data_IF_747121539101
#
_entry.id   IF_747121539101
#
_cell.length_a   1.000
_cell.length_b   1.000
_cell.length_c   1.000
_cell.angle_alpha   90.00
_cell.angle_beta   90.00
_cell.angle_gamma   90.00
#
_symmetry.space_group_name_H-M   'P 1'
#
loop_
_entity.id
_entity.type
_entity.pdbx_description
1 polymer ?
#
# COMPACT_ATOMS: atom_id res chain seq x y z
N UNK A 1 32.61 -21.22 -4.45
CA UNK A 1 30.79 -20.82 -4.33
C UNK A 1 30.64 -20.02 -5.77
N UNK A 2 29.52 -21.18 -6.40
CA UNK A 2 29.66 -21.22 -7.36
C UNK A 2 28.81 -19.72 -7.79
N UNK A 3 29.68 -18.41 -8.80
CA UNK A 3 28.64 -18.03 -9.48
C UNK A 3 28.14 -18.78 -10.49
N UNK A 4 26.70 -18.66 -10.85
CA UNK A 4 26.21 -19.31 -11.86
C UNK A 4 26.53 -18.08 -12.83
N UNK A 5 27.22 -18.93 -13.98
CA UNK A 5 27.04 -18.46 -14.97
C UNK A 5 25.85 -18.57 -15.92
N UNK A 6 24.88 -17.80 -16.01
CA UNK A 6 23.59 -17.57 -16.32
C UNK A 6 23.22 -17.86 -18.15
N UNK A 7 24.76 -17.99 -18.53
CA UNK A 7 24.45 -17.46 -20.17
C UNK A 7 23.68 -18.86 -20.61
N UNK A 8 24.01 -19.98 -20.23
CA UNK A 8 23.30 -21.22 -20.40
C UNK A 8 21.09 -20.84 -20.29
N UNK A 9 20.51 -19.56 -19.43
CA UNK A 9 19.82 -20.14 -19.35
C UNK A 9 19.02 -19.38 -20.88
N UNK A 10 20.20 -18.27 -21.62
CA UNK A 10 19.01 -17.68 -22.64
C UNK A 10 18.52 -19.21 -23.66
N UNK A 11 19.37 -20.15 -23.74
CA UNK A 11 18.53 -21.11 -24.38
C UNK A 11 17.29 -21.69 -23.92
N UNK A 12 17.33 -21.62 -22.84
CA UNK A 12 15.98 -22.55 -22.21
C UNK A 12 15.02 -21.49 -22.20
N UNK A 13 14.63 -19.71 -22.38
CA UNK A 13 13.98 -18.98 -23.00
C UNK A 13 13.36 -19.24 -23.99
N UNK A 14 13.45 -19.50 -25.02
CA UNK A 14 13.12 -19.98 -26.07
C UNK A 14 12.06 -21.22 -26.16
N UNK A 15 11.91 -21.60 -24.82
CA UNK A 15 10.35 -22.27 -24.60
C UNK A 15 9.61 -21.62 -23.95
N UNK A 16 10.11 -21.02 -22.95
CA UNK A 16 8.72 -19.83 -22.23
C UNK A 16 8.33 -18.71 -23.00
N UNK A 17 7.96 -18.77 -23.99
CA UNK A 17 7.31 -18.21 -24.97
C UNK A 17 6.02 -17.59 -24.94
N UNK A 18 5.51 -18.11 -23.49
CA UNK A 18 3.50 -17.58 -23.48
C UNK A 18 3.28 -16.94 -22.54
N UNK A 19 4.34 -15.89 -21.33
CA UNK A 19 4.02 -15.36 -20.74
C UNK A 19 3.72 -13.39 -20.75
N UNK A 20 3.17 -12.93 -21.19
CA UNK A 20 2.72 -11.21 -21.63
C UNK A 20 3.61 -10.86 -20.77
N UNK A 21 4.51 -10.80 -20.24
CA UNK A 21 5.21 -9.78 -19.00
C UNK A 21 6.50 -10.23 -19.27
N UNK A 22 7.42 -9.24 -20.40
CA UNK A 22 9.02 -9.75 -20.82
C UNK A 22 10.04 -9.05 -19.75
N UNK A 23 9.75 -10.43 -18.60
CA UNK A 23 11.52 -10.47 -18.03
C UNK A 23 12.29 -10.92 -18.46
N UNK A 24 13.65 -10.65 -18.12
CA UNK A 24 15.06 -11.66 -18.57
C UNK A 24 15.03 -12.70 -18.40
N UNK A 25 15.79 -13.69 -18.48
CA UNK A 25 15.76 -15.21 -18.64
C UNK A 25 16.30 -15.28 -16.80
N UNK A 26 16.82 -14.67 -16.62
CA UNK A 26 17.60 -14.73 -15.51
C UNK A 26 16.67 -14.52 -13.99
N UNK A 27 16.05 -13.25 -14.35
CA UNK A 27 14.89 -12.76 -13.61
C UNK A 27 13.86 -13.78 -13.35
N UNK A 28 13.26 -14.60 -14.45
CA UNK A 28 12.41 -14.93 -14.71
C UNK A 28 13.08 -16.41 -13.89
N UNK A 29 14.40 -17.28 -14.28
CA UNK A 29 14.53 -18.33 -13.32
C UNK A 29 14.60 -18.18 -12.00
N UNK A 30 15.51 -17.11 -10.78
CA UNK A 30 15.22 -16.45 -10.07
C UNK A 30 13.78 -16.57 -9.26
N UNK A 31 12.93 -15.69 -9.92
CA UNK A 31 11.05 -15.25 -9.73
C UNK A 31 11.03 -17.20 -9.75
N UNK A 32 10.66 -18.23 -10.12
CA UNK A 32 10.26 -19.21 -10.52
C UNK A 32 10.74 -19.74 -9.56
N UNK A 33 12.10 -20.07 -8.97
CA UNK A 33 12.66 -20.55 -7.76
C UNK A 33 12.64 -20.14 -6.43
N UNK A 34 12.19 -18.88 -5.87
CA UNK A 34 12.30 -18.01 -4.89
C UNK A 34 13.47 -17.46 -4.17
N UNK A 35 14.61 -17.64 -5.92
CA UNK A 35 15.77 -16.98 -5.17
C UNK A 35 16.11 -15.73 -5.72
N UNK A 36 17.09 -15.13 -5.16
CA UNK A 36 17.33 -13.83 -5.70
C UNK A 36 19.38 -13.77 -6.04
N UNK A 37 19.88 -12.18 -6.95
CA UNK A 37 21.52 -12.75 -6.67
C UNK A 37 22.61 -12.94 -5.35
N UNK A 38 21.89 -12.17 -4.29
CA UNK A 38 22.54 -12.73 -2.91
C UNK A 38 21.96 -13.63 -1.98
N UNK A 39 21.41 -14.82 -2.42
CA UNK A 39 20.88 -15.50 -1.70
C UNK A 39 22.07 -17.02 -1.39
N UNK A 40 22.09 -16.95 -0.05
CA UNK A 40 23.19 -18.95 0.29
C UNK A 40 22.80 -19.93 -0.26
N UNK A 41 23.49 -20.72 -0.46
CA UNK A 41 22.84 -22.13 -0.36
C UNK A 41 23.70 -22.82 0.03
N UNK A 42 23.18 -23.92 0.82
CA UNK A 42 23.87 -25.11 1.28
C UNK A 42 23.86 -26.27 -0.49
N UNK A 43 24.86 -26.79 -0.78
CA UNK A 43 24.82 -27.97 -1.40
C UNK A 43 25.07 -29.41 -0.53
N UNK A 44 24.23 -30.36 -0.45
CA UNK A 44 24.20 -31.59 -0.05
C UNK A 44 23.48 -32.35 -0.81
N UNK A 45 23.92 -32.69 -2.59
CA UNK A 45 23.25 -33.59 -3.82
C UNK A 45 22.09 -32.66 -4.10
N UNK A 46 21.46 -31.56 -3.10
CA UNK A 46 20.53 -30.82 -3.66
C UNK A 46 20.73 -29.17 -3.07
N UNK A 47 20.39 -27.94 -4.17
CA UNK A 47 20.77 -27.14 -3.62
C UNK A 47 19.40 -26.41 -2.86
N UNK A 48 20.16 -25.83 -1.88
CA UNK A 48 18.62 -25.78 -1.20
C UNK A 48 19.18 -24.19 0.14
N UNK A 49 18.16 -22.85 -0.43
CA UNK A 49 18.74 -21.73 0.29
C UNK A 49 18.58 -21.34 1.61
N UNK A 50 19.81 -21.50 2.01
CA UNK A 50 19.83 -21.06 3.47
C UNK A 50 18.63 -19.64 3.96
N UNK A 51 18.47 -19.89 5.30
CA UNK A 51 17.70 -18.76 5.81
C UNK A 51 18.13 -17.61 5.72
N UNK A 52 18.15 -16.85 6.00
CA UNK A 52 19.18 -14.83 6.06
C UNK A 52 18.92 -15.03 7.54
N UNK A 53 20.05 -15.47 7.90
CA UNK A 53 20.00 -15.12 9.67
C UNK A 53 21.40 -14.18 9.83
N UNK A 54 22.25 -13.46 8.74
CA UNK A 54 23.27 -12.52 8.98
C UNK A 54 23.49 -11.72 7.67
N UNK A 55 24.87 -11.16 7.53
CA UNK A 55 24.78 -10.61 6.22
C UNK A 55 25.35 -11.74 5.69
N UNK A 56 25.09 -11.81 4.03
CA UNK A 56 25.26 -12.98 3.31
C UNK A 56 26.54 -12.98 3.32
N UNK A 57 27.52 -14.17 3.46
CA UNK A 57 28.68 -14.59 3.25
C UNK A 57 29.12 -14.77 1.58
N UNK A 58 29.07 -13.24 0.73
CA UNK A 58 29.69 -13.75 -0.51
C UNK A 58 30.65 -12.51 -1.02
N UNK A 59 31.57 -13.06 -1.64
CA UNK A 59 32.84 -12.57 -2.02
C UNK A 59 32.58 -12.29 -3.38
N UNK A 60 32.94 -10.82 -3.68
CA UNK A 60 32.88 -10.18 -5.21
C UNK A 60 34.16 -10.16 -5.44
N UNK A 61 34.08 -10.78 -6.96
CA UNK A 61 35.28 -11.04 -7.79
C UNK A 61 36.60 -9.92 -7.63
N UNK A 62 35.96 -8.54 -7.67
CA UNK A 62 36.83 -6.70 -7.69
C UNK A 62 37.07 -7.21 -6.23
N UNK A 63 36.59 -7.64 -4.97
CA UNK A 63 36.88 -7.32 -3.57
C UNK A 63 37.40 -8.46 -2.82
N UNK A 64 38.85 -8.21 -2.32
CA UNK A 64 39.58 -9.36 -1.23
C UNK A 64 39.19 -9.65 -0.12
N UNK A 65 37.89 -9.17 0.11
CA UNK A 65 37.91 -10.52 0.66
C UNK A 65 35.58 -10.12 0.90
N UNK A 66 35.12 -10.97 2.20
CA UNK A 66 33.40 -11.41 2.34
C UNK A 66 33.02 -10.00 2.64
N UNK A 67 31.91 -9.97 1.95
CA UNK A 67 30.91 -8.67 1.69
C UNK A 67 30.92 -8.18 3.85
N UNK A 68 31.29 -9.12 5.07
CA UNK A 68 31.32 -8.62 6.08
C UNK A 68 32.36 -7.51 6.27
N UNK A 69 33.49 -7.86 5.40
CA UNK A 69 34.84 -7.37 6.12
C UNK A 69 34.62 -5.67 5.22
N UNK A 70 34.29 -6.19 4.45
CA UNK A 70 34.14 -5.12 3.15
C UNK A 70 33.23 -3.75 3.63
N UNK A 71 32.35 -4.41 3.96
CA UNK A 71 31.17 -3.56 4.80
C UNK A 71 31.88 -2.53 5.74
N UNK A 72 32.72 -3.33 6.67
CA UNK A 72 33.34 -2.70 7.93
C UNK A 72 34.49 -1.61 7.76
N UNK A 73 35.04 -2.27 6.67
CA UNK A 73 35.76 -1.37 6.11
C UNK A 73 35.34 0.84 5.49
N UNK A 74 34.36 -0.14 4.90
CA UNK A 74 33.58 0.95 3.92
C UNK A 74 32.69 1.78 4.96
N UNK A 75 32.49 0.94 6.02
CA UNK A 75 32.04 1.99 7.53
C UNK A 75 32.59 2.71 7.63
N UNK A 76 34.11 2.78 8.38
CA UNK A 76 35.03 3.77 8.81
C UNK A 76 35.73 4.50 7.42
N UNK A 77 35.29 4.52 6.03
CA UNK A 77 35.50 4.98 4.96
C UNK A 77 34.14 6.31 4.90
N UNK A 78 33.28 5.90 4.44
CA UNK A 78 31.95 6.76 4.67
C UNK A 78 30.62 5.66 4.64
N UNK A 79 29.89 6.44 5.50
CA UNK A 79 28.36 5.84 6.65
C UNK A 79 27.67 5.96 4.87
N UNK A 80 27.95 7.30 4.41
CA UNK A 80 26.97 7.45 3.01
C UNK A 80 27.17 6.55 2.10
N UNK A 81 28.21 6.16 1.78
CA UNK A 81 28.69 5.44 0.34
C UNK A 81 28.04 4.07 1.01
N UNK A 82 28.34 3.11 1.94
CA UNK A 82 28.10 2.14 2.51
C UNK A 82 26.67 1.92 2.84
N UNK A 83 25.73 3.06 3.06
CA UNK A 83 24.51 2.95 2.94
C UNK A 83 24.00 2.80 1.53
N UNK A 84 24.63 3.66 0.56
CA UNK A 84 23.87 3.39 -0.80
C UNK A 84 23.98 2.50 -1.39
N UNK A 85 25.37 1.12 -1.02
CA UNK A 85 25.75 0.30 -1.61
C UNK A 85 24.65 -0.54 -0.82
N UNK A 86 24.74 -0.71 0.60
CA UNK A 86 23.47 -1.90 1.07
C UNK A 86 22.17 -1.68 0.31
N UNK A 87 21.64 -0.32 0.40
CA UNK A 87 20.42 0.09 -0.65
C UNK A 87 20.15 -0.59 -1.97
N UNK A 88 21.84 -0.87 -2.60
CA UNK A 88 21.20 -1.56 -3.89
C UNK A 88 21.30 -3.08 -3.96
N UNK A 89 22.51 -3.67 -2.66
CA UNK A 89 22.64 -5.03 -2.87
C UNK A 89 21.15 -5.51 -2.14
N UNK A 90 20.54 -4.98 -1.18
CA UNK A 90 19.12 -5.33 -1.10
C UNK A 90 18.32 -5.31 -1.60
N UNK A 91 17.70 -4.15 -2.81
CA UNK A 91 16.98 -3.76 -3.64
C UNK A 91 17.00 -5.07 -4.64
N UNK A 92 18.42 -5.27 -5.02
CA UNK A 92 18.69 -6.36 -6.13
C UNK A 92 18.37 -7.71 -5.44
N UNK A 93 18.42 -8.09 -4.30
CA UNK A 93 18.14 -8.82 -3.68
C UNK A 93 16.48 -9.14 -3.61
N UNK A 94 15.87 -8.03 -3.14
CA UNK A 94 14.11 -7.89 -3.14
C UNK A 94 13.34 -7.93 -4.77
N UNK A 95 13.89 -7.56 -5.70
CA UNK A 95 13.39 -7.64 -6.87
C UNK A 95 14.10 -8.64 -7.98
N UNK A 96 14.86 -8.95 -7.31
CA UNK A 96 15.69 -10.15 -8.24
C UNK A 96 16.18 -9.50 -9.39
N UNK A 97 16.73 -8.79 -9.23
CA UNK A 97 17.60 -7.97 -10.85
C UNK A 97 18.85 -7.53 -10.28
N UNK A 98 19.83 -7.52 -11.94
CA UNK A 98 21.28 -7.47 -11.28
C UNK A 98 21.18 -5.97 -11.05
N UNK A 99 22.41 -5.66 -9.82
CA UNK A 99 23.13 -3.93 -9.46
C UNK A 99 22.88 -3.37 -10.27
N UNK A 100 23.44 -3.62 -11.58
CA UNK A 100 23.08 -2.55 -12.43
C UNK A 100 22.04 -1.71 -13.19
N UNK A 101 21.49 -2.79 -13.33
CA UNK A 101 19.76 -2.59 -14.20
C UNK A 101 18.93 -2.43 -12.77
N UNK A 102 19.49 -1.86 -12.20
CA UNK A 102 18.31 -1.36 -10.81
C UNK A 102 17.58 -0.30 -11.16
N UNK A 103 16.47 -0.31 -10.37
CA UNK A 103 15.56 1.07 -10.74
C UNK A 103 15.84 2.09 -9.98
N UNK A 104 16.07 3.47 -10.69
CA UNK A 104 16.34 4.67 -9.79
C UNK A 104 15.31 5.10 -9.21
N UNK A 105 14.04 4.81 -9.47
CA UNK A 105 12.88 5.94 -8.86
C UNK A 105 12.53 4.56 -8.28
N UNK A 106 11.54 4.92 -7.20
CA UNK A 106 10.74 4.79 -6.04
C UNK A 106 9.47 4.30 -6.89
N UNK A 107 9.09 4.98 -7.75
CA UNK A 107 7.82 4.17 -8.89
C UNK A 107 8.61 3.14 -9.19
N UNK A 108 9.30 2.97 -10.03
CA UNK A 108 9.72 1.73 -10.83
C UNK A 108 10.11 0.61 -9.82
N UNK A 109 10.99 0.80 -8.69
CA UNK A 109 11.14 -0.01 -7.52
C UNK A 109 9.38 -0.49 -7.67
N UNK A 110 8.59 -0.09 -7.18
CA UNK A 110 7.38 -0.55 -7.32
C UNK A 110 6.33 -1.13 -8.27
N UNK A 111 7.01 -0.59 -9.31
CA UNK A 111 6.71 -1.51 -10.41
C UNK A 111 7.25 -2.70 -11.26
N UNK A 112 8.81 -2.77 -10.15
CA UNK A 112 9.21 -3.62 -10.88
C UNK A 112 8.72 -4.88 -9.39
N UNK A 113 8.67 -4.53 -8.32
CA UNK A 113 8.15 -5.27 -7.20
C UNK A 113 6.93 -6.25 -7.73
N UNK A 114 6.01 -5.18 -8.28
CA UNK A 114 4.53 -5.04 -8.57
C UNK A 114 4.71 -6.56 -9.99
N UNK A 115 5.18 -6.18 -10.64
CA UNK A 115 5.94 -6.96 -12.30
C UNK A 115 6.38 -8.58 -11.36
N UNK A 116 7.49 -8.54 -10.46
CA UNK A 116 7.74 -9.94 -9.90
C UNK A 116 6.16 -10.43 -9.73
N UNK A 117 5.54 -9.77 -8.91
CA UNK A 117 3.85 -10.71 -8.48
C UNK A 117 3.52 -11.05 -9.19
N UNK A 118 3.11 -10.70 -10.37
CA UNK A 118 2.45 -10.52 -11.47
C UNK A 118 2.58 -11.81 -12.03
N UNK A 119 4.09 -11.98 -12.36
CA UNK A 119 4.96 -13.06 -13.14
C UNK A 119 5.10 -14.16 -12.41
N UNK A 120 5.32 -14.08 -11.24
CA UNK A 120 4.99 -15.64 -10.77
C UNK A 120 3.55 -15.91 -10.46
N UNK A 121 2.53 -15.63 -10.78
CA UNK A 121 1.30 -15.92 -10.44
C UNK A 121 0.59 -15.86 -11.66
N UNK A 122 1.54 -15.70 -12.77
CA UNK A 122 1.18 -15.97 -14.62
C UNK A 122 0.06 -14.66 -14.40
N UNK A 123 -0.10 -13.72 -14.24
CA UNK A 123 -1.47 -12.92 -14.27
C UNK A 123 -1.08 -11.99 -15.10
N UNK A 124 -1.39 -11.68 -16.51
CA UNK A 124 -1.29 -10.90 -17.68
C UNK A 124 -2.35 -9.78 -17.60
N UNK A 125 -2.40 -8.49 -17.15
CA UNK A 125 -2.97 -7.88 -17.15
C UNK A 125 -3.99 -7.30 -18.56
N UNK A 126 -4.85 -6.44 -18.45
CA UNK A 126 -5.62 -6.45 -19.65
C UNK A 126 -5.01 -4.88 -20.45
N UNK A 127 -4.87 -4.62 -21.46
CA UNK A 127 -4.89 -3.62 -22.04
C UNK A 127 -5.11 -2.49 -21.31
N UNK A 128 -4.70 -1.15 -21.19
CA UNK A 128 -4.00 0.05 -20.43
C UNK A 128 -5.96 0.63 -20.66
N UNK A 129 -6.92 0.54 -19.59
CA UNK A 129 -7.60 1.38 -19.55
C UNK A 129 -7.81 2.47 -19.29
N UNK A 130 -8.82 3.48 -19.74
CA UNK A 130 -8.54 5.32 -19.49
C UNK A 130 -8.32 5.49 -18.26
N UNK A 131 -7.11 6.32 -18.30
CA UNK A 131 -6.32 7.42 -17.42
C UNK A 131 -7.89 8.11 -16.73
N UNK A 132 -7.91 7.89 -15.36
CA UNK A 132 -9.31 8.85 -14.69
C UNK A 132 -8.04 9.91 -13.60
N UNK A 133 -8.29 11.12 -14.53
CA UNK A 133 -8.01 12.05 -13.51
C UNK A 133 -8.56 12.66 -12.59
N UNK A 134 -7.73 12.05 -10.79
CA UNK A 134 -8.13 12.53 -9.86
C UNK A 134 -6.81 13.55 -8.92
N UNK A 135 -6.62 14.69 -9.09
CA UNK A 135 -6.09 15.20 -8.13
C UNK A 135 -6.37 15.00 -6.42
N UNK A 136 -5.41 14.55 -5.61
CA UNK A 136 -6.10 14.78 -4.26
C UNK A 136 -5.89 16.18 -4.20
N UNK A 137 -7.07 17.40 -3.55
CA UNK A 137 -6.72 18.65 -3.41
C UNK A 137 -6.37 18.46 -2.21
N UNK A 138 -5.51 19.13 -1.61
CA UNK A 138 -4.64 19.94 -0.41
C UNK A 138 -5.45 20.70 -0.31
N UNK A 139 -6.42 20.79 1.08
CA UNK A 139 -6.82 22.29 1.62
C UNK A 139 -6.35 22.18 3.09
N UNK A 140 -5.48 22.20 3.67
CA UNK A 140 -5.50 22.93 4.81
C UNK A 140 -3.74 22.89 5.28
N UNK A 141 -3.62 24.43 5.54
CA UNK A 141 -2.18 24.70 6.50
C UNK A 141 -2.77 24.97 7.89
N UNK A 142 -2.36 23.63 8.86
CA UNK A 142 -2.82 23.90 10.18
C UNK A 142 -1.28 23.78 10.76
N UNK A 143 -0.92 24.73 11.96
CA UNK A 143 -0.15 25.03 12.21
C UNK A 143 -0.32 24.08 14.08
N UNK A 144 0.59 23.15 14.43
CA UNK A 144 0.14 22.61 16.15
C UNK A 144 -0.67 21.05 16.07
N UNK A 145 -1.24 20.30 15.19
CA UNK A 145 -1.47 19.32 14.86
C UNK A 145 -0.69 17.96 14.95
N UNK A 146 -0.81 17.08 15.51
CA UNK A 146 0.00 15.71 15.55
C UNK A 146 -0.81 14.79 14.26
N UNK A 147 0.26 14.37 14.01
CA UNK A 147 -0.22 13.71 12.89
C UNK A 147 -0.29 12.20 12.77
N UNK A 148 -1.40 11.41 12.61
CA UNK A 148 -2.04 9.99 12.52
C UNK A 148 -1.34 9.21 11.20
N UNK A 149 -0.54 8.47 11.03
CA UNK A 149 0.11 8.03 9.83
C UNK A 149 -0.42 6.42 9.79
N UNK A 150 -1.60 6.54 8.83
CA UNK A 150 -1.93 5.29 8.45
C UNK A 150 -1.54 4.16 7.13
N UNK A 151 0.36 4.68 6.79
CA UNK A 151 0.64 4.20 5.75
C UNK A 151 1.03 2.40 6.19
N UNK A 152 1.48 1.79 7.30
CA UNK A 152 1.19 0.69 7.83
C UNK A 152 0.42 -0.10 7.66
N UNK A 153 -0.73 0.51 8.11
CA UNK A 153 -2.01 0.24 7.97
C UNK A 153 -2.41 -0.36 6.97
N UNK A 154 -2.91 0.22 5.48
CA UNK A 154 -3.23 0.30 4.11
C UNK A 154 -2.98 -1.18 3.70
N UNK A 155 -1.54 -1.78 3.95
CA UNK A 155 -0.94 -3.10 2.90
C UNK A 155 -1.41 -3.99 4.03
N UNK A 156 -1.89 -3.95 5.14
CA UNK A 156 -2.27 -4.81 5.87
C UNK A 156 -3.85 -5.33 5.87
N UNK A 157 -4.92 -3.38 5.58
CA UNK A 157 -6.38 -3.86 5.11
C UNK A 157 -6.52 -4.30 4.09
N UNK A 158 -5.60 -4.00 2.70
CA UNK A 158 -5.47 -4.63 1.81
C UNK A 158 -5.12 -6.66 1.92
N UNK A 159 -4.58 -6.68 2.36
CA UNK A 159 -4.49 -8.33 2.54
C UNK A 159 -5.89 -8.97 3.49
N UNK A 160 -5.86 -10.26 3.09
CA UNK A 160 -6.33 -11.40 3.78
C UNK A 160 -6.05 -11.37 5.78
N UNK A 161 -7.00 -11.22 6.41
CA UNK A 161 -8.67 -11.42 6.38
C UNK A 161 -9.41 -10.06 5.88
N UNK A 162 -8.91 -9.37 5.62
CA UNK A 162 -9.58 -7.93 5.46
C UNK A 162 -10.43 -7.62 4.15
N UNK A 163 -9.86 -6.37 3.43
CA UNK A 163 -10.72 -6.44 1.69
C UNK A 163 -10.23 -7.06 1.12
N UNK A 164 -8.55 -7.81 1.52
CA UNK A 164 -8.38 -8.97 0.43
C UNK A 164 -7.98 -8.12 -1.04
N UNK A 165 -7.91 -7.09 -1.34
CA UNK A 165 -7.86 -6.57 -2.61
C UNK A 165 -6.43 -6.22 -3.56
N UNK A 166 -6.49 -6.93 -4.40
CA UNK A 166 -6.00 -7.15 -5.58
C UNK A 166 -6.21 -7.23 -6.82
N UNK A 167 -5.60 -7.55 -8.17
CA UNK A 167 -6.11 -7.66 -9.50
C UNK A 167 -6.78 -8.56 -9.70
N UNK A 168 -6.46 -9.94 -9.09
CA UNK A 168 -7.03 -11.10 -8.90
C UNK A 168 -8.58 -11.68 -8.22
N UNK A 169 -8.73 -10.60 -7.26
CA UNK A 169 -9.93 -10.57 -5.96
C UNK A 169 -11.05 -9.88 -6.07
N UNK A 170 -11.09 -8.52 -6.66
CA UNK A 170 -12.08 -7.19 -6.76
C UNK A 170 -12.90 -8.05 -8.17
N UNK A 171 -13.84 -7.87 -7.71
CA UNK A 171 -15.40 -8.22 -7.91
C UNK A 171 -15.06 -9.84 -8.98
N UNK A 172 -14.70 -10.82 -7.85
CA UNK A 172 -14.20 -11.99 -8.25
C UNK A 172 -15.56 -13.12 -8.45
N UNK A 173 -15.81 -13.78 -9.30
CA UNK A 173 -17.04 -14.57 -9.80
C UNK A 173 -17.78 -15.55 -8.64
N UNK A 174 -17.07 -15.68 -7.96
CA UNK A 174 -17.10 -16.99 -6.45
C UNK A 174 -17.56 -16.37 -5.39
N UNK A 175 -17.70 -15.32 -5.08
CA UNK A 175 -18.31 -14.25 -3.88
C UNK A 175 -19.07 -12.98 -4.77
N UNK A 176 -19.72 -13.03 -5.27
CA UNK A 176 -21.02 -12.24 -5.98
C UNK A 176 -22.12 -11.77 -4.75
N UNK A 177 -21.72 -10.39 -3.92
CA UNK A 177 -23.22 -10.34 -2.98
C UNK A 177 -24.44 -10.52 -4.01
N UNK A 178 -25.19 -11.37 -3.18
CA UNK A 178 -26.88 -11.47 -3.17
C UNK A 178 -27.52 -9.98 -2.77
N UNK A 179 -27.11 -8.97 -1.48
CA UNK A 179 -27.96 -8.04 -0.90
C UNK A 179 -26.93 -7.32 -0.03
N UNK A 180 -27.15 -6.10 0.11
CA UNK A 180 -26.37 -5.28 0.91
C UNK A 180 -25.74 -5.44 2.35
N UNK A 181 -26.50 -6.77 2.51
CA UNK A 181 -26.06 -6.89 3.97
C UNK A 181 -24.79 -8.16 4.13
N UNK A 182 -24.01 -8.31 2.77
CA UNK A 182 -23.11 -8.50 2.85
C UNK A 182 -21.44 -8.12 2.99
N UNK A 183 -20.92 -8.67 3.85
CA UNK A 183 -19.70 -8.53 4.48
C UNK A 183 -18.60 -7.89 3.33
N UNK A 184 -18.64 -8.41 1.97
CA UNK A 184 -17.46 -7.95 1.06
C UNK A 184 -18.09 -7.31 0.34
N UNK A 185 -18.70 -6.21 0.60
CA UNK A 185 -19.41 -4.94 -0.16
C UNK A 185 -18.15 -3.95 -0.12
N UNK A 186 -17.79 -3.34 -1.12
CA UNK A 186 -16.38 -2.75 -0.92
C UNK A 186 -17.58 -0.91 -1.08
N UNK A 187 -16.62 -0.11 -0.90
CA UNK A 187 -17.24 1.41 -0.71
C UNK A 187 -17.45 2.24 -1.77
N UNK A 188 -16.70 1.08 -2.56
CA UNK A 188 -16.50 1.64 -4.49
C UNK A 188 -18.22 1.29 -5.29
N UNK A 189 -18.82 0.69 -4.42
CA UNK A 189 -20.21 0.59 -5.30
C UNK A 189 -21.08 1.58 -4.88
N UNK A 190 -21.52 1.33 -5.91
CA UNK A 190 -23.04 2.59 -6.46
C UNK A 190 -24.77 2.11 -5.84
N UNK A 191 -25.17 2.67 -5.01
CA UNK A 191 -26.14 2.07 -4.48
C UNK A 191 -27.30 3.12 -5.04
N UNK A 192 -28.38 2.88 -5.56
CA UNK A 192 -29.54 3.15 -6.13
C UNK A 192 -30.33 3.73 -4.83
N UNK A 193 -30.75 5.36 -4.52
CA UNK A 193 -31.61 5.48 -3.14
C UNK A 193 -32.74 6.60 -4.18
N UNK A 194 -33.66 6.31 -3.45
CA UNK A 194 -34.87 7.68 -3.75
C UNK A 194 -35.25 8.56 -2.48
N UNK A 195 -34.60 9.64 -3.02
CA UNK A 195 -34.80 11.24 -1.96
C UNK A 195 -36.32 10.84 -1.27
N UNK A 196 -36.59 11.41 -0.14
CA UNK A 196 -37.90 11.70 0.37
C UNK A 196 -38.30 13.10 0.61
N UNK A 197 -37.63 14.08 0.21
CA UNK A 197 -37.55 15.21 0.54
C UNK A 197 -37.01 15.86 -0.94
N UNK A 198 -37.81 17.58 -0.60
CA UNK A 198 -37.68 18.10 -1.60
C UNK A 198 -36.14 19.13 -1.38
N UNK A 199 -35.44 19.45 -2.45
CA UNK A 199 -34.62 20.57 -2.75
C UNK A 199 -33.29 19.96 -1.78
N UNK A 200 -33.00 18.40 -1.80
CA UNK A 200 -31.92 18.17 -0.84
C UNK A 200 -30.64 18.35 -1.46
N UNK A 201 -29.69 19.31 -1.10
CA UNK A 201 -27.85 18.92 -1.08
C UNK A 201 -27.18 18.36 -0.12
N UNK A 202 -26.70 17.28 -0.76
CA UNK A 202 -25.38 17.28 0.05
C UNK A 202 -23.87 17.02 -0.33
N UNK A 203 -22.84 16.86 0.46
CA UNK A 203 -21.75 17.17 0.10
C UNK A 203 -20.93 15.69 -0.12
N UNK A 204 -20.71 14.76 -1.44
CA UNK A 204 -19.73 13.55 -1.07
C UNK A 204 -19.26 13.53 -0.60
N UNK A 205 -18.68 12.67 0.00
CA UNK A 205 -17.76 12.13 0.79
C UNK A 205 -16.72 11.30 -0.26
N UNK A 206 -17.08 10.79 -1.89
CA UNK A 206 -16.29 10.83 -2.47
C UNK A 206 -16.02 11.89 -3.31
N UNK A 207 -14.65 12.44 -3.53
CA UNK A 207 -14.60 13.62 -4.62
C UNK A 207 -14.47 13.50 -5.57
N UNK A 208 -14.33 12.16 -6.57
CA UNK A 208 -14.16 11.80 -7.80
C UNK A 208 -15.38 11.48 -7.91
N UNK A 209 -16.65 10.84 -7.64
CA UNK A 209 -17.95 10.94 -8.08
C UNK A 209 -18.79 12.31 -7.82
N UNK A 210 -17.90 13.02 -6.88
CA UNK A 210 -18.59 14.67 -6.87
C UNK A 210 -18.02 15.72 -8.29
N UNK A 211 -17.03 15.21 -8.46
CA UNK A 211 -16.18 15.70 -9.67
C UNK A 211 -16.82 15.31 -11.16
N UNK A 212 -16.78 13.99 -11.26
CA UNK A 212 -18.00 13.48 -12.94
C UNK A 212 -18.84 13.88 -12.61
N UNK A 213 -19.96 14.06 -11.39
CA UNK A 213 -21.55 14.79 -11.19
C UNK A 213 -21.33 16.18 -11.62
N UNK A 214 -20.45 16.47 -11.22
CA UNK A 214 -20.25 18.53 -11.67
C UNK A 214 -20.47 18.52 -13.17
N UNK A 215 -19.35 17.36 -13.87
CA UNK A 215 -18.87 17.34 -14.99
C UNK A 215 -20.16 17.12 -16.35
N UNK A 216 -20.46 16.38 -15.22
CA UNK A 216 -21.92 15.47 -16.51
C UNK A 216 -23.31 16.42 -16.46
N UNK A 217 -23.47 17.27 -14.90
CA UNK A 217 -24.96 17.83 -14.98
C UNK A 217 -24.86 19.03 -15.23
N UNK A 218 -26.07 19.47 -16.06
CA UNK A 218 -26.46 20.88 -15.56
C UNK A 218 -26.31 21.44 -14.03
N UNK A 219 -26.00 22.91 -13.91
CA UNK A 219 -26.26 24.02 -12.89
C UNK A 219 -25.12 23.91 -11.62
N UNK A 220 -24.05 23.51 -12.42
CA UNK A 220 -22.69 23.74 -11.53
C UNK A 220 -22.42 25.37 -10.96
N UNK A 221 -22.79 26.11 -12.01
CA UNK A 221 -22.63 27.82 -11.55
C UNK A 221 -23.77 27.69 -9.94
N UNK A 222 -25.05 27.29 -10.27
CA UNK A 222 -26.04 27.14 -9.40
C UNK A 222 -25.37 26.28 -7.70
N UNK A 223 -24.82 25.06 -7.69
CA UNK A 223 -24.25 24.67 -6.81
C UNK A 223 -22.92 25.29 -6.30
N UNK A 224 -22.47 26.04 -7.13
CA UNK A 224 -20.81 26.73 -6.81
C UNK A 224 -21.59 28.14 -6.03
N UNK A 225 -23.08 28.89 -6.40
CA UNK A 225 -23.41 29.78 -5.68
C UNK A 225 -23.99 29.61 -4.35
N UNK A 226 -24.71 28.12 -4.31
CA UNK A 226 -25.07 27.31 -3.36
C UNK A 226 -23.74 27.18 -1.88
N UNK A 227 -22.78 27.04 -2.58
CA UNK A 227 -21.63 26.49 -1.77
C UNK A 227 -20.87 27.72 -1.13
N UNK A 228 -20.83 28.85 -1.74
CA UNK A 228 -20.49 30.50 -1.15
C UNK A 228 -21.43 30.24 -0.05
N UNK A 229 -22.70 30.40 -0.77
CA UNK A 229 -24.15 30.81 0.40
C UNK A 229 -24.00 30.44 1.90
N UNK A 230 -23.25 28.84 2.22
CA UNK A 230 -23.81 28.08 2.91
C UNK A 230 -22.46 27.58 3.49
N UNK A 231 -21.25 28.30 2.90
CA UNK A 231 -19.65 28.09 3.47
C UNK A 231 -19.34 26.14 3.00
N UNK A 232 -19.92 25.54 2.34
CA UNK A 232 -19.95 24.96 2.08
C UNK A 232 -18.31 24.14 1.77
N UNK A 233 -18.13 23.12 2.59
CA UNK A 233 -16.22 22.65 2.31
C UNK A 233 -15.83 22.17 0.31
N UNK A 234 -17.22 21.65 -0.05
CA UNK A 234 -16.30 20.75 -1.10
C UNK A 234 -18.33 21.80 -1.70
N UNK A 235 -17.97 21.17 -3.97
CA UNK A 235 -19.51 21.42 -3.79
C UNK A 235 -20.51 20.58 -4.02
N UNK A 236 -21.89 20.78 -3.27
CA UNK A 236 -22.64 20.06 -3.22
C UNK A 236 -23.38 19.48 -4.33
N UNK A 237 -23.69 18.11 -4.40
CA UNK A 237 -24.56 17.80 -5.06
C UNK A 237 -26.19 17.95 -5.11
N UNK A 238 -27.18 18.00 -6.40
CA UNK A 238 -28.41 18.34 -6.39
C UNK A 238 -28.28 19.67 -7.05
N UNK A 239 -30.01 20.12 -6.45
CA UNK A 239 -30.93 20.13 -5.82
C UNK A 239 -31.51 18.31 -5.86
N UNK A 240 -31.66 17.81 -5.30
CA UNK A 240 -32.55 16.49 -5.84
C UNK A 240 -33.99 16.98 -4.92
N UNK A 241 -34.83 16.32 -5.25
CA UNK A 241 -36.58 16.50 -5.37
C UNK A 241 -37.48 14.83 -4.98
N UNK A 242 -38.34 15.01 -4.33
CA UNK A 242 -38.86 14.33 -3.65
C UNK A 242 -39.07 13.32 -4.75
N UNK A 243 -39.07 11.81 -4.85
CA UNK A 243 -38.97 10.86 -5.34
C UNK A 243 -37.53 10.69 -6.82
N UNK A 244 -37.18 11.68 -6.46
CA UNK A 244 -35.73 11.98 -7.71
C UNK A 244 -34.97 10.11 -7.07
N UNK A 245 -34.43 9.42 -8.45
CA UNK A 245 -33.35 8.63 -8.43
C UNK A 245 -32.21 8.60 -8.55
N UNK A 246 -30.79 8.37 -7.88
CA UNK A 246 -29.91 8.62 -8.23
C UNK A 246 -29.07 7.30 -7.32
N UNK A 247 -28.06 7.15 -8.42
CA UNK A 247 -27.38 6.30 -7.63
C UNK A 247 -25.89 6.68 -7.23
N UNK A 248 -25.61 6.60 -5.72
CA UNK A 248 -24.50 7.41 -5.03
C UNK A 248 -23.31 6.29 -4.55
N UNK A 249 -22.49 6.85 -4.12
CA UNK A 249 -21.46 5.55 -3.48
C UNK A 249 -22.28 5.45 -2.07
N UNK A 250 -21.97 4.16 -1.71
CA UNK A 250 -21.83 3.37 -0.86
C UNK A 250 -22.47 4.28 0.66
N UNK A 251 -21.17 5.17 0.95
CA UNK A 251 -20.83 5.38 2.30
C UNK A 251 -22.08 7.11 2.11
N UNK A 252 -22.24 7.48 1.12
CA UNK A 252 -23.04 8.55 0.93
C UNK A 252 -24.56 8.27 0.80
N UNK A 253 -25.40 6.79 0.42
CA UNK A 253 -26.35 6.00 0.62
C UNK A 253 -26.62 5.59 1.43
N UNK A 254 -25.72 5.01 2.64
CA UNK A 254 -26.06 5.08 4.43
C UNK A 254 -26.05 6.53 4.78
N UNK A 255 -25.39 7.11 4.68
CA UNK A 255 -25.85 8.43 5.48
C UNK A 255 -27.27 8.93 5.17
N UNK A 256 -27.16 9.43 3.76
CA UNK A 256 -28.94 9.94 3.37
C UNK A 256 -29.73 8.87 4.52
N UNK A 257 -29.62 7.73 4.32
CA UNK A 257 -30.89 6.87 4.85
C UNK A 257 -30.80 7.06 6.00
N UNK A 258 -29.67 7.23 6.69
CA UNK A 258 -29.62 7.46 8.64
C UNK A 258 -30.04 8.92 8.65
N UNK A 259 -30.05 9.81 7.88
CA UNK A 259 -30.34 11.30 7.76
C UNK A 259 -31.80 11.50 7.68
N UNK A 260 -32.48 10.13 7.50
CA UNK A 260 -33.93 9.89 7.14
C UNK A 260 -34.79 10.54 5.21
N UNK A 261 -33.47 11.26 4.67
CA UNK A 261 -33.35 11.94 3.87
C UNK A 261 -33.55 10.88 2.09
N UNK A 262 -33.56 9.75 2.47
CA UNK A 262 -33.71 9.19 1.16
C UNK A 262 -33.60 7.56 1.52
N UNK A 263 -33.91 6.53 0.75
CA UNK A 263 -34.41 4.95 0.86
C UNK A 263 -33.74 4.26 -0.04
N UNK A 264 -33.73 3.43 0.70
CA UNK A 264 -32.50 1.91 -0.69
C UNK A 264 -33.42 1.66 -1.96
N UNK A 265 -33.07 1.68 -2.74
CA UNK A 265 -33.84 0.95 -3.78
C UNK A 265 -33.25 -0.45 -3.88
N UNK A 266 -33.61 -1.46 -5.09
CA UNK A 266 -33.29 -2.94 -5.38
C UNK A 266 -32.13 -2.85 -6.33
N UNK A 267 -32.08 -1.94 -7.15
CA UNK A 267 -30.99 -1.96 -8.71
C UNK A 267 -29.94 -1.30 -7.98
N UNK A 268 -28.57 -2.11 -7.76
CA UNK A 268 -27.35 -1.54 -7.43
C UNK A 268 -26.27 -2.24 -8.24
N UNK A 269 -25.49 -1.55 -8.41
CA UNK A 269 -24.04 -1.65 -8.92
C UNK A 269 -22.89 -2.17 -7.91
N UNK A 270 -23.10 -3.02 -7.21
CA UNK A 270 -22.29 -3.64 -6.50
C UNK A 270 -20.64 -3.84 -6.74
N UNK A 271 -19.89 -3.58 -6.07
CA UNK A 271 -18.42 -3.90 -6.14
C UNK A 271 -17.89 -4.90 -4.76
N UNK A 272 -16.96 -5.96 -4.89
CA UNK A 272 -16.99 -6.55 -3.74
C UNK A 272 -15.53 -7.29 -3.82
N UNK A 273 -15.18 -7.68 -2.73
CA UNK A 273 -13.91 -8.59 -2.80
C UNK A 273 -14.19 -10.26 -2.33
N UNK A 274 -13.08 -10.57 -2.54
CA UNK A 274 -13.18 -12.41 -2.71
C UNK A 274 -12.47 -12.46 -1.06
N UNK A 275 -13.69 -13.21 -0.50
CA UNK A 275 -13.42 -14.27 0.63
C UNK A 275 -12.63 -15.29 0.82
N UNK A 276 -12.81 -15.77 -0.23
CA UNK A 276 -12.71 -17.25 -0.49
C UNK A 276 -11.32 -17.95 -0.72
N UNK A 277 -10.98 -16.86 -1.67
CA UNK A 277 -9.15 -16.97 -1.77
C UNK A 277 -8.40 -15.79 -1.66
N UNK A 278 -7.39 -16.12 -1.11
CA UNK A 278 -6.43 -14.74 -1.14
C UNK A 278 -6.13 -14.32 -2.05
N UNK A 279 -6.06 -13.18 -2.40
CA UNK A 279 -4.82 -12.54 -3.73
C UNK A 279 -3.78 -12.54 -3.15
N UNK A 280 -2.85 -12.62 -4.67
CA UNK A 280 -1.52 -12.60 -4.69
C UNK A 280 -0.79 -11.64 -4.04
N UNK A 281 -1.21 -10.72 -4.35
CA UNK A 281 -0.20 -9.03 -3.51
C UNK A 281 -0.52 -9.22 -2.46
N UNK A 282 -1.73 -9.81 -1.77
CA UNK A 282 -1.67 -10.33 -0.09
C UNK A 282 -0.60 -10.97 -0.17
N UNK A 283 -0.28 -12.08 -0.35
CA UNK A 283 0.31 -13.16 -0.14
C UNK A 283 1.95 -12.61 0.33
N UNK A 284 2.09 -11.72 -0.94
CA UNK A 284 3.61 -11.22 -1.04
C UNK A 284 3.82 -10.19 0.34
N UNK A 285 2.80 -8.99 -0.02
CA UNK A 285 2.79 -8.02 1.03
C UNK A 285 2.42 -8.47 2.41
N UNK A 286 2.08 -9.60 2.98
CA UNK A 286 2.11 -10.52 4.03
C UNK A 286 3.70 -11.69 4.31
N UNK A 287 3.93 -11.81 3.30
CA UNK A 287 5.50 -12.28 3.34
C UNK A 287 6.72 -10.97 3.87
N UNK A 288 6.37 -9.88 2.94
CA UNK A 288 7.25 -8.48 3.44
C UNK A 288 6.97 -8.10 4.62
N UNK A 289 5.89 -8.13 5.45
CA UNK A 289 5.27 -7.72 6.75
C UNK A 289 6.43 -8.77 7.67
N UNK A 290 5.71 -10.16 7.26
CA UNK A 290 6.40 -11.15 7.86
C UNK A 290 8.26 -10.92 8.15
N UNK A 291 8.79 -10.37 6.66
CA UNK A 291 10.37 -10.17 6.67
C UNK A 291 10.64 -8.33 7.79
N UNK A 292 9.77 -7.62 7.59
CA UNK A 292 10.01 -6.23 8.43
C UNK A 292 10.19 -6.78 9.91
N UNK A 293 8.82 -7.61 10.46
CA UNK A 293 8.97 -8.16 12.27
C UNK A 293 10.45 -8.62 12.29
N UNK A 294 10.44 -9.83 11.22
CA UNK A 294 11.62 -10.65 11.80
C UNK A 294 13.22 -9.43 11.53
N UNK A 295 13.27 -8.94 10.95
CA UNK A 295 14.14 -7.76 10.91
C UNK A 295 14.88 -7.02 12.07
N UNK A 296 13.27 -6.38 12.53
CA UNK A 296 12.81 -5.30 13.55
C UNK A 296 13.23 -6.00 14.76
N UNK A 297 12.65 -7.53 14.90
CA UNK A 297 13.13 -8.21 15.99
C UNK A 297 14.88 -8.41 16.06
N UNK A 298 15.44 -8.97 15.02
CA UNK A 298 17.06 -8.43 15.89
C UNK A 298 17.67 -7.13 15.55
N UNK A 299 17.18 -5.99 15.15
CA UNK A 299 17.72 -5.22 15.56
C UNK A 299 17.77 -4.25 16.48
N UNK A 300 16.23 -4.90 17.33
CA UNK A 300 15.98 -4.89 18.39
C UNK A 300 16.64 -5.28 19.93
N UNK A 301 17.27 -7.05 19.10
CA UNK A 301 17.99 -7.79 19.75
C UNK A 301 19.70 -7.11 19.90
N UNK A 302 19.96 -6.52 18.93
CA UNK A 302 21.00 -6.35 18.50
C UNK A 302 21.61 -5.18 19.39
N UNK A 303 20.25 -3.76 19.32
CA UNK A 303 20.16 -2.52 20.32
C UNK A 303 20.68 -2.80 21.58
N UNK A 304 19.37 -3.92 22.01
CA UNK A 304 19.60 -4.06 23.75
C UNK A 304 21.12 -5.11 24.17
N UNK A 305 21.55 -5.74 23.40
CA UNK A 305 23.26 -6.52 23.40
C UNK A 305 24.39 -5.41 23.58
N UNK A 306 23.79 -4.21 22.48
CA UNK A 306 25.00 -3.43 22.24
C UNK A 306 24.85 -2.56 23.93
N UNK A 307 23.64 -2.22 24.63
CA UNK A 307 23.09 -1.47 25.46
C UNK A 307 24.14 -1.75 26.97
N UNK A 308 23.87 -3.02 26.54
CA UNK A 308 24.47 -4.13 28.00
C UNK A 308 25.68 -4.29 27.88
N UNK A 309 26.21 -4.35 26.85
CA UNK A 309 27.63 -3.90 26.54
C UNK A 309 28.83 -3.06 26.60
N UNK A 310 27.95 -2.04 26.19
CA UNK A 310 28.49 -0.94 26.45
C UNK A 310 28.38 0.60 26.59
N UNK A 311 27.03 0.43 27.22
CA UNK A 311 26.25 1.54 28.22
C UNK A 311 26.32 2.90 27.19
N UNK A 312 26.57 3.44 27.97
CA UNK A 312 26.22 5.12 27.13
C UNK A 312 26.61 5.09 25.71
N UNK A 313 27.89 4.68 25.49
CA UNK A 313 28.78 4.38 24.60
C UNK A 313 27.92 3.62 23.24
N UNK A 314 26.80 2.92 23.55
CA UNK A 314 26.30 1.62 22.18
C UNK A 314 26.01 2.33 21.25
N UNK A 315 25.59 3.79 20.64
CA UNK A 315 24.99 4.14 19.43
C UNK A 315 26.36 4.20 18.67
N UNK A 316 27.89 4.57 19.46
CA UNK A 316 28.82 4.43 18.32
C UNK A 316 29.48 3.19 17.90
N UNK A 317 28.63 2.16 18.58
CA UNK A 317 29.24 0.36 18.67
C UNK A 317 28.27 0.11 17.00
N UNK A 318 26.90 0.75 17.76
CA UNK A 318 25.65 0.53 16.42
C UNK A 318 25.89 1.15 15.03
N UNK A 319 26.85 2.19 15.15
CA UNK A 319 26.74 3.02 14.15
C UNK A 319 27.77 2.33 13.12
N UNK A 320 28.77 2.08 13.72
CA UNK A 320 30.07 1.19 13.24
C UNK A 320 29.82 -0.38 12.67
N UNK A 321 28.69 -1.08 13.45
CA UNK A 321 28.19 -2.63 13.24
C UNK A 321 27.82 -2.85 11.98
N UNK A 322 28.72 -3.47 11.28
CA UNK A 322 27.89 -3.74 9.82
C UNK A 322 26.44 -4.72 9.62
N UNK A 323 26.58 -5.37 10.81
CA UNK A 323 25.25 -6.09 10.94
C UNK A 323 23.86 -5.26 10.89
N UNK A 324 24.20 -4.37 12.41
CA UNK A 324 22.87 -3.36 12.08
C UNK A 324 23.22 -2.76 11.18
N UNK A 325 23.89 -2.16 10.82
CA UNK A 325 23.82 -1.21 9.15
C UNK A 325 22.64 -2.22 8.36
N UNK A 326 23.32 -3.25 7.63
CA UNK A 326 22.60 -4.01 7.04
C UNK A 326 21.42 -4.50 7.85
N UNK A 327 20.87 -4.70 8.58
CA UNK A 327 19.73 -5.29 8.66
C UNK A 327 18.40 -3.73 8.74
N UNK A 328 19.16 -2.63 9.50
CA UNK A 328 18.32 -0.92 9.28
C UNK A 328 18.23 -0.91 8.12
N UNK A 329 18.99 -1.17 7.18
CA UNK A 329 18.43 -0.27 5.43
C UNK A 329 17.53 -1.96 5.02
N UNK A 330 17.66 -2.50 5.16
CA UNK A 330 16.85 -3.99 5.01
C UNK A 330 15.41 -3.65 5.25
N UNK A 331 15.26 -3.23 6.54
CA UNK A 331 14.08 -3.04 7.60
C UNK A 331 13.58 -1.28 6.50
N UNK A 332 14.26 -0.53 6.55
CA UNK A 332 13.85 0.64 5.50
C UNK A 332 13.12 0.57 4.06
N UNK A 333 13.92 -0.42 3.62
CA UNK A 333 13.82 -0.41 2.26
C UNK A 333 12.18 -1.64 2.01
N UNK A 334 12.37 -2.63 2.63
CA UNK A 334 10.82 -3.34 2.87
C UNK A 334 10.00 -2.20 3.54
N UNK A 335 10.02 -1.61 4.31
CA UNK A 335 8.79 -1.05 4.74
C UNK A 335 8.29 0.19 3.88
N UNK A 336 9.85 1.18 2.87
CA UNK A 336 9.25 1.57 2.08
C UNK A 336 8.73 1.15 1.14
N UNK A 337 8.69 -0.48 0.43
CA UNK A 337 7.57 -1.17 -0.65
C UNK A 337 6.68 -1.60 -0.24
N UNK A 338 6.48 -1.81 1.17
CA UNK A 338 5.19 -2.31 1.89
C UNK A 338 4.49 -0.99 1.96
N UNK A 339 4.44 -0.06 2.47
CA UNK A 339 3.69 1.58 2.77
C UNK A 339 3.39 2.11 1.40
N UNK A 340 4.53 1.99 0.35
CA UNK A 340 4.14 2.54 -0.69
C UNK A 340 3.65 1.82 -1.99
N UNK A 341 3.32 0.20 -1.87
CA UNK A 341 2.45 -0.25 -2.70
C UNK A 341 1.13 0.32 -2.86
N UNK A 342 0.30 0.25 -1.51
CA UNK A 342 -1.41 0.95 -1.74
C UNK A 342 -1.59 2.15 -2.39
N UNK A 343 -0.55 2.98 -2.30
CA UNK A 343 -0.74 4.70 -2.87
C UNK A 343 -0.19 4.31 -4.32
N UNK A 344 1.05 3.13 -4.55
CA UNK A 344 1.07 2.82 -6.00
C UNK A 344 0.07 2.37 -7.09
N UNK A 345 -0.54 1.50 -6.42
CA UNK A 345 -2.13 0.71 -7.13
C UNK A 345 -2.96 1.67 -7.76
N UNK A 346 -2.95 3.29 -6.77
CA UNK A 346 -3.78 4.22 -7.31
C UNK A 346 -3.20 5.22 -8.16
N UNK A 347 -1.76 5.13 -8.23
CA UNK A 347 -1.36 5.89 -9.32
C UNK A 347 -1.57 6.11 -10.86
N UNK A 348 -1.72 7.14 -11.21
CA UNK A 348 -2.08 7.11 -13.07
C UNK A 348 -1.00 6.93 -13.61
N UNK A 349 0.24 7.18 -13.27
CA UNK A 349 1.81 6.88 -13.84
C UNK A 349 1.86 5.49 -13.44
N UNK A 350 1.50 4.28 -12.95
CA UNK A 350 1.85 3.14 -12.73
C UNK A 350 1.42 2.05 -13.70
N UNK A 351 2.42 1.60 -14.31
CA UNK A 351 2.46 0.22 -15.31
C UNK A 351 1.41 -0.56 -15.88
N UNK A 352 1.21 -1.13 -14.36
CA UNK A 352 -0.39 -2.22 -14.20
C UNK A 352 -1.27 -1.60 -13.67
N UNK A 353 -1.57 -0.33 -13.82
CA UNK A 353 -2.35 0.41 -13.93
C UNK A 353 -4.26 -0.30 -13.92
N UNK A 354 -4.74 -0.51 -12.95
CA UNK A 354 -5.88 -1.07 -13.15
C UNK A 354 -7.13 0.04 -12.48
N UNK A 355 -8.43 0.54 -13.29
CA UNK A 355 -9.46 1.25 -12.57
C UNK A 355 -9.91 0.86 -11.44
N UNK A 356 -10.44 -0.71 -11.76
CA UNK A 356 -11.46 -0.74 -10.68
C UNK A 356 -10.86 -1.37 -9.37
N UNK A 357 -9.91 -1.86 -9.23
CA UNK A 357 -8.56 -2.00 -8.01
C UNK A 357 -8.32 -0.63 -7.58
N UNK A 358 -7.61 0.34 -8.66
CA UNK A 358 -7.16 1.75 -7.91
C UNK A 358 -8.79 2.39 -7.64
N UNK A 359 -10.11 1.93 -8.01
CA UNK A 359 -11.31 2.47 -7.43
C UNK A 359 -11.11 2.10 -6.29
N UNK A 360 -11.05 0.65 -5.75
CA UNK A 360 -11.69 0.11 -4.34
C UNK A 360 -10.74 0.34 -3.70
N UNK A 361 -9.56 0.77 -3.75
CA UNK A 361 -8.47 1.43 -3.16
C UNK A 361 -8.55 2.75 -2.51
N UNK A 362 -8.97 3.42 -3.49
CA UNK A 362 -9.24 4.53 -3.15
C UNK A 362 -10.54 5.13 -2.06
N UNK A 363 -11.39 4.04 -2.14
CA UNK A 363 -12.79 3.89 -1.91
C UNK A 363 -12.94 3.41 -0.11
N UNK A 364 -11.63 2.61 0.11
CA UNK A 364 -11.66 2.06 1.23
C UNK A 364 -10.57 3.39 2.23
N UNK A 365 -9.39 3.59 1.25
CA UNK A 365 -9.23 4.76 2.07
C UNK A 365 -9.96 5.89 2.51
N UNK A 366 -10.78 6.21 1.99
CA UNK A 366 -11.82 7.52 2.07
C UNK A 366 -12.76 7.06 2.66
N UNK A 367 -12.99 6.05 2.87
CA UNK A 367 -14.13 4.98 4.25
C UNK A 367 -13.54 5.17 5.17
N UNK A 368 -12.45 4.32 5.41
CA UNK A 368 -11.70 4.60 6.70
C UNK A 368 -11.15 5.63 7.23
N UNK A 369 -10.57 6.63 6.65
CA UNK A 369 -10.51 7.82 7.25
C UNK A 369 -11.66 8.55 7.46
N UNK A 370 -12.71 8.62 6.89
CA UNK A 370 -14.34 9.05 7.58
C UNK A 370 -14.34 8.52 8.78
N UNK A 371 -14.74 7.13 8.90
CA UNK A 371 -14.72 6.39 10.02
C UNK A 371 -13.85 7.19 11.15
N UNK A 372 -12.84 7.28 10.54
CA UNK A 372 -11.86 7.55 12.17
C UNK A 372 -12.12 9.48 12.33
N UNK A 373 -12.47 9.85 11.58
CA UNK A 373 -12.68 11.45 11.55
C UNK A 373 -14.23 11.25 12.45
N UNK A 374 -15.37 11.05 12.20
CA UNK A 374 -16.27 10.88 12.68
C UNK A 374 -16.43 9.89 14.24
N UNK A 375 -15.28 9.23 14.74
CA UNK A 375 -14.96 8.49 15.60
C UNK A 375 -14.38 9.30 16.57
N UNK A 376 -13.24 10.09 15.69
CA UNK A 376 -12.68 11.18 16.61
C UNK A 376 -13.47 12.70 17.56
N UNK A 377 -14.79 12.98 16.16
CA UNK A 377 -15.59 13.80 16.36
C UNK A 377 -16.64 13.80 17.79
N UNK A 378 -16.87 12.42 17.52
CA UNK A 378 -18.13 11.90 19.03
C UNK A 378 -16.89 11.88 20.41
N UNK A 379 -15.98 11.43 20.03
CA UNK A 379 -15.01 11.30 21.42
C UNK A 379 -13.97 12.60 21.74
N UNK A 380 -15.04 13.98 21.08
CA UNK A 380 -14.86 15.54 21.48
C UNK A 380 -12.82 15.91 20.95
N UNK A 381 -12.70 15.03 20.01
CA UNK A 381 -11.53 15.31 19.87
C UNK A 381 -11.57 15.74 17.96
N UNK A 382 -10.99 16.53 17.75
CA UNK A 382 -11.06 17.07 16.18
C UNK A 382 -10.31 16.48 15.13
N UNK A 383 -10.75 16.16 14.09
CA UNK A 383 -9.78 15.13 13.04
C UNK A 383 -9.90 16.47 12.18
N UNK A 384 -8.77 16.01 11.06
CA UNK A 384 -8.63 16.57 9.42
C UNK A 384 -8.33 16.05 8.75
N UNK A 385 -8.89 15.15 8.03
CA UNK A 385 -7.94 14.29 6.84
C UNK A 385 -7.26 14.83 5.84
N UNK A 386 -5.98 14.82 5.63
CA UNK A 386 -4.81 14.81 4.41
C UNK A 386 -4.59 13.87 3.87
N UNK A 387 -4.83 13.97 2.74
CA UNK A 387 -4.48 12.62 1.63
C UNK A 387 -4.56 11.10 2.71
N UNK A 388 -3.74 11.23 2.91
CA UNK A 388 -2.88 9.60 3.68
C UNK A 388 -2.78 9.69 4.97
N UNK A 389 -2.47 10.87 5.71
CA UNK A 389 -2.65 11.19 7.16
C UNK A 389 -3.90 11.98 7.74
N UNK A 390 -3.59 11.95 9.32
CA UNK A 390 -5.16 12.46 9.83
C UNK A 390 -4.48 13.40 10.88
N UNK A 391 -4.78 15.08 10.84
CA UNK A 391 -3.93 15.24 11.86
C UNK A 391 -5.15 15.75 12.88
N UNK A 392 -4.78 15.35 13.78
CA UNK A 392 -5.35 15.30 15.30
C UNK A 392 -5.29 16.55 16.15
N UNK A 393 -6.42 17.11 16.78
CA UNK A 393 -6.68 17.49 17.53
C UNK A 393 -7.23 16.62 18.80
N UNK A 394 -6.61 16.58 19.58
CA UNK A 394 -6.64 15.75 21.17
C UNK A 394 -5.95 15.91 22.02
N UNK A 395 -6.22 15.79 23.83
CA UNK A 395 -5.82 16.10 24.36
C UNK A 395 -4.51 14.84 24.95
N UNK A 396 -5.65 13.26 24.41
CA UNK A 396 -4.66 12.57 24.38
C UNK A 396 -4.94 11.48 23.11
N UNK A 397 -4.03 11.41 22.02
CA UNK A 397 -4.43 10.50 20.63
C UNK A 397 -4.29 9.81 20.59
N UNK A 398 -3.26 8.98 21.41
CA UNK A 398 -2.80 7.62 21.34
C UNK A 398 -3.84 6.64 22.01
N UNK A 399 -4.83 7.09 23.01
CA UNK A 399 -6.05 6.91 23.29
C UNK A 399 -7.31 6.58 22.28
N UNK A 400 -7.09 7.99 21.82
CA UNK A 400 -8.47 8.00 20.19
C UNK A 400 -7.84 6.93 19.46
N UNK A 401 -6.60 6.87 19.25
CA UNK A 401 -6.24 6.04 18.34
C UNK A 401 -6.02 4.72 18.78
N UNK A 402 -6.05 3.79 19.56
CA UNK A 402 -5.96 2.83 20.15
C UNK A 402 -7.47 2.20 20.43
N UNK A 403 -8.56 3.25 20.88
CA UNK A 403 -9.54 2.81 20.54
C UNK A 403 -10.23 2.73 19.53
N UNK A 404 -10.30 3.73 19.06
CA UNK A 404 -10.60 3.69 17.29
C UNK A 404 -10.26 2.39 16.45
N UNK A 405 -8.85 1.90 16.72
CA UNK A 405 -8.34 0.60 16.18
C UNK A 405 -9.18 -0.71 16.63
N UNK A 406 -8.88 -0.81 18.25
CA UNK A 406 -10.07 -1.46 18.61
C UNK A 406 -11.47 -1.61 18.53
N UNK A 407 -12.68 -1.01 18.07
CA UNK A 407 -13.13 -0.47 17.70
C UNK A 407 -13.70 -1.41 16.40
N UNK A 408 -13.07 -0.68 15.67
CA UNK A 408 -12.88 -1.50 14.36
C UNK A 408 -12.43 -2.69 13.71
N UNK A 409 -11.65 -2.99 15.10
CA UNK A 409 -11.12 -4.45 14.79
C UNK A 409 -9.71 -4.00 13.34
N UNK A 410 -9.19 -2.71 13.67
CA UNK A 410 -8.10 -2.52 12.39
C UNK A 410 -6.68 -2.40 13.22
N UNK A 411 -5.61 -2.28 12.20
CA UNK A 411 -4.57 -2.66 12.77
C UNK A 411 -4.00 -0.77 13.59
N UNK A 412 -3.08 -0.49 14.03
CA UNK A 412 -3.14 0.64 15.35
C UNK A 412 -1.97 1.86 14.44
N UNK A 413 -2.88 2.41 13.84
CA UNK A 413 -2.26 3.68 12.90
C UNK A 413 -0.45 4.29 14.07
N UNK A 414 0.26 4.87 13.43
CA UNK A 414 1.29 5.20 14.29
C UNK A 414 0.99 6.99 14.56
N UNK A 415 1.44 7.07 15.43
CA UNK A 415 1.46 8.71 16.33
C UNK A 415 2.84 9.20 15.45
N UNK A 416 2.75 10.46 15.22
CA UNK A 416 4.37 11.16 14.26
C UNK A 416 4.20 12.11 15.15
N UNK A 417 5.04 11.98 15.93
CA UNK A 417 5.48 13.45 16.59
C UNK A 417 6.43 14.55 16.53
#
# INVERSE_FOLDING_TARGET
>A
MFSFDFSVLKEINSLIENKGILLSPERQFLLLRNWSFFDEFEVNGEIKKKQLEGIPEIAFNFASGSLKENLSEMLVFSKQNTKEFLSKLILSNVLCTKLIDLPKSKSHILDSFIESVLFKNNFVLPKKQAKFDSGFVEKNRFKDLKKVDFSFVWPVLFSFPFYNLGFNSVNCSCCKPDSLNEKNILPSSLIEIKFLEEGIYFESTNSEFSSFFHSNSSGKEKRLKRKNEWNLHGIPLGPFFRNDVLRVPLNDAVRLVQEEKAVFLSDHNLSWFCRKKENFLSIELNELNKKIVFFDKKLTEIEKNSIKENGIGFSLFLDSSPEFNFFSEFVVLLKSIFSSTPFHLISLSFVFFDADLACAVRNVFSSVLLKFNEFSNLNSSKSFISSNNVLLDSDNPLKVISDFSKNQNLPVPELVV
#
